data_IF_476657832060
#
_entry.id   IF_476657832060
#
_cell.length_a   1.000
_cell.length_b   1.000
_cell.length_c   1.000
_cell.angle_alpha   90.00
_cell.angle_beta   90.00
_cell.angle_gamma   90.00
#
_symmetry.space_group_name_H-M   'P 1'
#
loop_
_entity.id
_entity.type
_entity.pdbx_description
1 polymer ?
#
# COMPACT_ATOMS: atom_id res chain seq x y z
N UNK A 1 29.94 -59.28 -35.06
CA UNK A 1 30.36 -57.43 -34.31
C UNK A 1 30.90 -57.82 -32.99
N UNK A 2 32.33 -57.03 -32.89
CA UNK A 2 32.81 -56.77 -31.54
C UNK A 2 32.45 -55.83 -30.47
N UNK A 3 32.07 -56.40 -29.25
CA UNK A 3 31.44 -55.53 -28.61
C UNK A 3 32.17 -54.09 -28.33
N UNK A 4 31.36 -53.06 -28.05
CA UNK A 4 31.59 -51.75 -28.10
C UNK A 4 31.90 -51.12 -26.56
N UNK A 5 33.32 -50.93 -26.22
CA UNK A 5 33.67 -50.89 -24.88
C UNK A 5 33.51 -49.58 -24.27
N UNK A 6 32.55 -49.45 -23.38
CA UNK A 6 32.24 -48.49 -22.33
C UNK A 6 33.33 -47.97 -22.20
N UNK A 7 33.37 -45.96 -22.22
CA UNK A 7 34.02 -45.26 -22.23
C UNK A 7 33.85 -44.81 -20.57
N UNK A 8 34.68 -44.78 -19.68
CA UNK A 8 34.79 -44.42 -18.08
C UNK A 8 34.92 -42.80 -18.27
N UNK A 9 33.76 -42.38 -17.99
CA UNK A 9 33.41 -41.28 -17.83
C UNK A 9 33.45 -40.80 -15.75
N UNK A 10 34.41 -40.02 -15.61
CA UNK A 10 34.92 -39.24 -14.25
C UNK A 10 33.47 -38.54 -14.07
N UNK A 11 33.19 -38.27 -12.52
CA UNK A 11 32.12 -37.37 -11.77
C UNK A 11 33.43 -35.80 -12.14
N UNK A 12 32.52 -34.91 -12.19
CA UNK A 12 33.15 -33.58 -12.27
C UNK A 12 33.94 -33.39 -10.63
N UNK A 13 35.24 -32.39 -10.63
CA UNK A 13 35.56 -32.15 -9.59
C UNK A 13 35.08 -31.29 -8.92
N UNK A 14 34.99 -31.36 -7.34
CA UNK A 14 33.44 -30.41 -6.45
C UNK A 14 33.91 -28.77 -6.70
N UNK A 15 35.09 -28.45 -7.38
CA UNK A 15 35.23 -26.61 -7.59
C UNK A 15 35.03 -26.85 -8.44
N UNK A 16 34.42 -27.32 -9.61
CA UNK A 16 33.74 -27.54 -11.03
C UNK A 16 32.94 -26.08 -11.18
N UNK A 17 33.39 -25.06 -11.64
CA UNK A 17 32.43 -23.71 -12.17
C UNK A 17 31.19 -24.52 -12.98
N UNK A 18 30.16 -24.50 -12.11
CA UNK A 18 28.77 -24.93 -13.08
C UNK A 18 28.68 -23.39 -14.37
N UNK A 19 28.30 -24.11 -15.43
CA UNK A 19 27.75 -23.10 -16.46
C UNK A 19 26.50 -22.85 -15.66
N UNK A 20 25.91 -21.08 -16.36
CA UNK A 20 24.66 -20.80 -15.41
C UNK A 20 23.74 -21.34 -16.01
N UNK A 21 22.67 -21.63 -15.34
CA UNK A 21 21.40 -22.34 -15.49
C UNK A 21 20.82 -21.28 -16.88
N UNK A 22 19.68 -22.04 -17.32
CA UNK A 22 18.47 -20.83 -17.91
C UNK A 22 18.09 -19.94 -16.91
N UNK A 23 18.15 -18.49 -17.27
CA UNK A 23 17.21 -17.72 -15.99
C UNK A 23 18.31 -17.20 -14.78
N UNK A 24 19.09 -18.08 -14.76
CA UNK A 24 20.68 -17.33 -13.64
C UNK A 24 21.07 -16.22 -13.75
N UNK A 25 21.71 -15.54 -13.53
CA UNK A 25 22.74 -14.07 -14.00
C UNK A 25 23.67 -14.70 -14.58
N UNK A 26 23.63 -14.09 -15.93
CA UNK A 26 24.94 -14.46 -16.70
C UNK A 26 24.26 -16.21 -17.75
N UNK A 27 23.42 -16.57 -17.47
CA UNK A 27 22.60 -17.79 -18.53
C UNK A 27 22.03 -17.18 -19.26
N UNK A 28 21.70 -18.40 -20.34
CA UNK A 28 21.09 -18.20 -21.48
C UNK A 28 19.63 -17.83 -21.11
N UNK A 29 18.85 -15.97 -21.52
CA UNK A 29 17.64 -15.90 -21.27
C UNK A 29 18.16 -15.26 -19.79
N UNK A 30 18.71 -15.31 -19.16
CA UNK A 30 19.13 -14.52 -17.55
C UNK A 30 19.53 -13.33 -17.91
N UNK A 31 19.41 -12.29 -17.12
CA UNK A 31 19.92 -11.15 -16.61
C UNK A 31 21.35 -11.06 -16.99
N UNK A 32 21.90 -9.63 -17.25
CA UNK A 32 23.14 -9.39 -17.56
C UNK A 32 23.64 -9.47 -16.17
N UNK A 33 25.13 -10.02 -15.86
CA UNK A 33 26.17 -10.32 -14.67
C UNK A 33 26.02 -8.80 -14.38
N UNK A 34 25.50 -8.18 -13.32
CA UNK A 34 25.59 -7.36 -12.44
C UNK A 34 24.35 -6.05 -12.13
N UNK A 35 23.01 -6.70 -12.83
CA UNK A 35 21.65 -6.05 -12.66
C UNK A 35 20.91 -7.00 -10.99
N UNK A 36 20.12 -6.34 -9.83
CA UNK A 36 19.81 -6.77 -9.13
C UNK A 36 18.66 -7.85 -9.70
N UNK A 37 18.56 -8.81 -10.00
CA UNK A 37 18.01 -9.89 -10.13
C UNK A 37 16.73 -10.47 -9.20
N UNK A 38 16.01 -9.58 -9.95
CA UNK A 38 14.89 -10.58 -8.86
C UNK A 38 13.86 -11.48 -9.49
N UNK A 39 13.89 -12.51 -8.71
CA UNK A 39 13.56 -13.93 -9.24
C UNK A 39 11.73 -13.59 -9.56
N UNK A 40 11.33 -13.94 -10.14
CA UNK A 40 10.11 -14.10 -11.08
C UNK A 40 9.16 -15.10 -9.99
N UNK A 41 9.66 -15.74 -8.75
CA UNK A 41 9.04 -16.75 -7.73
C UNK A 41 8.92 -15.88 -6.31
N UNK A 42 9.49 -15.16 -6.36
CA UNK A 42 10.06 -13.87 -4.77
C UNK A 42 8.62 -13.16 -4.95
N UNK A 43 7.67 -13.15 -3.83
CA UNK A 43 6.66 -12.05 -3.92
C UNK A 43 7.20 -10.84 -3.26
N UNK A 44 7.02 -9.29 -3.80
CA UNK A 44 7.70 -8.02 -3.26
C UNK A 44 6.84 -7.90 -2.02
N UNK A 45 7.08 -7.79 -0.50
CA UNK A 45 6.36 -7.02 0.79
C UNK A 45 6.75 -6.07 0.89
N UNK A 46 5.94 -5.00 1.34
CA UNK A 46 5.54 -3.57 1.37
C UNK A 46 5.80 -4.17 3.11
N UNK A 47 6.74 -3.42 3.24
CA UNK A 47 7.47 -3.53 5.03
C UNK A 47 6.35 -2.77 5.63
N UNK A 48 6.12 -1.39 5.26
CA UNK A 48 4.94 -0.23 5.89
C UNK A 48 3.98 -0.97 6.47
N UNK A 49 3.59 -2.38 5.85
CA UNK A 49 2.35 -3.06 6.24
C UNK A 49 2.32 -3.36 7.92
N UNK A 50 3.44 -3.52 8.61
CA UNK A 50 3.65 -4.32 9.77
C UNK A 50 3.68 -2.61 10.60
N UNK A 51 3.55 -1.35 10.51
CA UNK A 51 3.09 -0.44 11.74
C UNK A 51 1.62 -0.12 11.36
N UNK A 52 0.79 -1.09 10.50
CA UNK A 52 -0.69 -0.15 10.53
C UNK A 52 -1.07 0.95 10.10
N UNK A 53 -2.59 0.90 10.13
CA UNK A 53 -2.86 2.54 10.08
C UNK A 53 -3.97 2.74 11.46
N UNK A 54 -3.30 3.70 12.08
CA UNK A 54 -3.87 3.84 13.30
C UNK A 54 -5.16 5.03 13.53
N UNK A 55 -6.27 4.15 14.41
CA UNK A 55 -7.60 4.68 14.65
C UNK A 55 -8.97 4.03 13.92
N UNK A 56 -8.59 2.93 13.75
CA UNK A 56 -9.63 2.40 13.08
C UNK A 56 -10.42 1.50 14.11
N UNK A 57 -12.01 1.64 14.15
CA UNK A 57 -12.29 0.86 14.67
C UNK A 57 -13.55 0.09 13.91
N UNK A 58 -13.81 -1.41 14.33
CA UNK A 58 -15.05 -2.10 14.22
C UNK A 58 -16.36 -1.00 13.66
N UNK A 59 -16.80 -1.67 12.56
CA UNK A 59 -17.94 -0.44 12.64
C UNK A 59 -17.56 0.76 11.27
N UNK A 60 -16.59 1.19 11.85
CA UNK A 60 -15.76 2.18 10.48
C UNK A 60 -16.19 1.99 9.17
N UNK A 61 -16.66 3.10 8.21
CA UNK A 61 -17.06 3.24 6.80
C UNK A 61 -15.40 2.80 6.08
N UNK A 62 -14.63 2.70 5.36
CA UNK A 62 -13.58 2.95 4.63
C UNK A 62 -13.88 1.97 3.37
N UNK A 63 -12.66 2.94 2.44
CA UNK A 63 -11.90 2.92 1.35
C UNK A 63 -11.09 2.33 0.76
N UNK A 64 -11.18 1.10 0.16
CA UNK A 64 -10.05 0.15 0.04
C UNK A 64 -8.86 1.02 -0.98
N UNK A 65 -7.75 1.19 -0.61
CA UNK A 65 -7.15 1.76 -0.98
C UNK A 65 -6.06 1.16 -1.79
N UNK A 66 -5.80 -0.49 -1.83
CA UNK A 66 -4.89 -1.58 -1.78
C UNK A 66 -4.79 -1.81 -3.38
N UNK A 67 -4.20 -1.78 -3.68
CA UNK A 67 -3.89 -2.23 -5.27
C UNK A 67 -4.48 -3.82 -5.90
N UNK A 68 -5.58 -3.72 -6.13
CA UNK A 68 -6.48 -5.04 -6.43
C UNK A 68 -7.76 -4.40 -6.98
N UNK A 69 -8.40 -5.64 -7.21
CA UNK A 69 -9.59 -5.55 -7.59
C UNK A 69 -11.01 -4.71 -7.01
N UNK A 70 -10.53 -4.65 -6.18
CA UNK A 70 -11.38 -3.66 -5.15
C UNK A 70 -11.18 -2.20 -4.53
N UNK A 71 -10.07 -1.85 -5.06
CA UNK A 71 -9.87 -0.86 -5.30
C UNK A 71 -10.39 0.62 -5.22
N UNK A 72 -10.61 1.57 -4.35
CA UNK A 72 -12.00 2.55 -4.89
C UNK A 72 -12.75 1.79 -4.12
N UNK A 73 -13.17 1.03 -4.02
CA UNK A 73 -14.72 0.71 -3.01
C UNK A 73 -14.59 1.19 -1.86
N UNK A 74 -16.44 1.50 -1.44
CA UNK A 74 -16.33 1.47 0.28
C UNK A 74 -16.97 0.08 0.76
N UNK A 75 -16.52 0.16 1.86
CA UNK A 75 -16.62 -1.09 2.68
C UNK A 75 -16.84 -0.72 4.54
N UNK A 76 -17.51 -1.39 5.07
CA UNK A 76 -17.10 -1.66 6.47
C UNK A 76 -16.25 -2.72 7.07
N UNK A 77 -15.95 -2.32 8.39
CA UNK A 77 -15.29 -3.05 9.23
C UNK A 77 -16.24 -4.28 9.96
N UNK A 78 -15.78 -5.26 9.92
CA UNK A 78 -16.69 -6.68 10.56
C UNK A 78 -15.62 -6.65 11.86
N UNK A 79 -14.50 -6.77 11.59
CA UNK A 79 -13.15 -7.57 12.22
C UNK A 79 -12.23 -7.16 12.31
N UNK A 80 -10.90 -6.18 13.19
CA UNK A 80 -10.02 -6.26 13.32
C UNK A 80 -8.96 -7.53 13.74
N UNK A 81 -7.95 -7.51 13.00
CA UNK A 81 -6.76 -8.92 13.50
C UNK A 81 -4.97 -7.94 13.54
N UNK A 82 -5.16 -8.04 14.73
CA UNK A 82 -3.58 -7.45 15.35
C UNK A 82 -2.61 -8.35 15.26
N UNK A 83 -2.03 -8.71 13.74
CA UNK A 83 -0.86 -9.88 13.71
C UNK A 83 0.61 -8.70 13.60
N UNK A 84 1.16 -9.30 13.04
CA UNK A 84 2.84 -8.55 12.31
C UNK A 84 2.58 -7.86 11.44
N UNK A 85 1.22 -8.14 10.95
CA UNK A 85 0.69 -7.36 9.75
C UNK A 85 -0.84 -7.19 9.91
N UNK A 86 -1.29 -6.05 10.55
CA UNK A 86 -1.80 -5.68 11.21
C UNK A 86 -3.21 -5.62 9.80
N UNK A 87 -4.82 -6.48 9.98
CA UNK A 87 -5.50 -6.23 9.29
C UNK A 87 -6.79 -6.65 9.56
N UNK A 88 -7.93 -6.19 9.00
CA UNK A 88 -9.33 -6.02 9.17
C UNK A 88 -9.87 -6.96 8.03
N UNK A 89 -11.03 -7.41 8.16
CA UNK A 89 -12.30 -7.98 8.07
C UNK A 89 -13.24 -6.90 7.49
N UNK A 90 -13.29 -6.75 6.22
CA UNK A 90 -14.12 -5.73 5.70
C UNK A 90 -15.11 -6.62 5.05
N UNK A 91 -16.86 -5.86 5.00
CA UNK A 91 -18.07 -6.25 4.22
C UNK A 91 -18.16 -4.91 3.04
N UNK A 92 -18.06 -5.01 2.08
CA UNK A 92 -17.87 -3.96 0.82
C UNK A 92 -19.52 -4.38 0.78
N UNK A 93 -19.99 -2.87 0.25
CA UNK A 93 -21.55 -2.62 -0.01
C UNK A 93 -21.77 -3.54 -1.02
N UNK A 94 -21.42 -3.83 -1.42
CA UNK A 94 -21.69 -5.02 -2.72
C UNK A 94 -21.96 -6.53 -2.10
N UNK A 95 -21.54 -6.70 -0.64
CA UNK A 95 -22.25 -7.58 0.00
C UNK A 95 -20.94 -8.91 0.21
N UNK A 96 -20.13 -8.58 -0.35
CA UNK A 96 -18.74 -9.13 -0.05
C UNK A 96 -17.96 -9.26 1.16
N UNK A 97 -16.89 -9.87 1.73
CA UNK A 97 -16.68 -10.22 3.22
C UNK A 97 -15.02 -10.22 2.30
N UNK A 98 -13.97 -9.41 3.11
CA UNK A 98 -12.67 -9.66 2.33
C UNK A 98 -11.35 -9.28 3.84
N UNK A 99 -10.86 -9.78 3.60
CA UNK A 99 -9.44 -9.91 4.68
C UNK A 99 -8.63 -8.66 3.26
N UNK A 100 -8.31 -7.44 3.99
CA UNK A 100 -7.81 -6.69 3.97
C UNK A 100 -6.77 -5.77 4.13
N UNK A 101 -5.89 -5.12 4.19
CA UNK A 101 -4.22 -4.71 5.81
C UNK A 101 -5.06 -3.19 5.83
N UNK A 102 -4.33 -2.78 6.98
CA UNK A 102 -5.18 -1.78 7.72
C UNK A 102 -4.02 -0.59 7.02
N UNK A 103 -3.07 -0.78 6.58
CA UNK A 103 -2.36 -0.12 5.39
C UNK A 103 -3.29 0.37 4.11
N UNK A 104 -4.11 -0.63 3.84
CA UNK A 104 -4.62 -0.44 2.30
C UNK A 104 -5.76 0.11 2.55
N UNK A 105 -6.48 0.65 3.81
CA UNK A 105 -7.91 1.34 4.21
C UNK A 105 -7.39 2.60 4.45
N UNK A 106 -8.43 3.67 3.59
CA UNK A 106 -8.28 4.87 4.01
C UNK A 106 -9.97 5.50 4.89
N UNK A 107 -9.92 5.69 6.09
CA UNK A 107 -11.14 5.70 6.96
C UNK A 107 -11.58 7.24 5.78
N UNK A 108 -13.31 6.92 5.49
CA UNK A 108 -13.88 7.77 4.73
C UNK A 108 -14.53 8.64 5.75
N UNK A 109 -13.96 9.70 7.31
CA UNK A 109 -14.51 10.36 7.77
C UNK A 109 -15.38 11.22 6.94
N UNK A 110 -16.54 11.51 6.84
CA UNK A 110 -17.06 12.96 6.60
C UNK A 110 -16.03 13.85 7.58
N UNK A 111 -15.71 15.19 6.80
CA UNK A 111 -15.17 16.00 8.00
C UNK A 111 -15.96 16.47 9.56
N UNK A 112 -15.32 16.58 10.21
CA UNK A 112 -16.06 17.03 11.44
C UNK A 112 -16.80 18.17 11.81
N UNK A 113 -17.98 17.92 11.97
CA UNK A 113 -18.98 19.28 12.33
C UNK A 113 -18.45 20.38 12.57
N UNK A 114 -17.26 20.57 13.15
CA UNK A 114 -16.51 21.99 13.59
C UNK A 114 -15.17 22.68 13.84
N UNK A 115 -15.43 23.31 12.40
CA UNK A 115 -14.14 24.31 12.48
C UNK A 115 -14.43 25.43 11.07
N UNK A 116 -15.57 25.22 10.25
CA UNK A 116 -16.56 26.05 9.63
C UNK A 116 -17.20 26.84 9.77
N UNK A 117 -17.86 26.11 11.23
CA UNK A 117 -18.82 27.46 11.72
C UNK A 117 -18.58 28.68 12.91
N UNK A 118 -17.14 28.49 13.32
CA UNK A 118 -16.69 29.84 14.16
C UNK A 118 -16.17 30.77 13.25
N UNK A 119 -16.34 30.89 11.86
CA UNK A 119 -15.80 31.98 10.98
C UNK A 119 -16.93 32.71 10.52
N UNK A 120 -18.17 32.52 10.46
CA UNK A 120 -19.64 33.21 9.95
C UNK A 120 -20.13 34.28 10.92
N UNK A 121 -20.19 34.56 12.09
CA UNK A 121 -20.11 35.49 12.75
C UNK A 121 -19.56 36.91 12.44
N UNK A 122 -20.03 37.26 11.79
CA UNK A 122 -19.57 38.73 11.38
C UNK A 122 -20.56 39.29 12.08
N UNK A 123 -20.65 40.62 12.43
CA UNK A 123 -21.26 41.96 12.65
C UNK A 123 -20.91 42.98 11.58
N UNK A 124 -22.20 42.93 10.98
CA UNK A 124 -22.35 43.75 9.90
C UNK A 124 -23.46 43.98 10.94
N UNK A 125 -23.35 45.57 11.22
CA UNK A 125 -24.27 46.82 10.70
C UNK A 125 -23.77 48.35 10.96
N UNK A 126 -23.18 49.44 10.26
CA UNK A 126 -23.30 50.37 10.68
C UNK A 126 -24.28 51.28 10.67
N UNK A 127 -24.84 52.62 10.82
CA UNK A 127 -24.76 53.69 10.00
C UNK A 127 -24.08 54.94 10.41
N UNK A 128 -24.03 54.88 8.63
CA UNK A 128 -23.39 56.30 7.92
C UNK A 128 -24.10 57.74 8.97
N UNK A 129 -22.96 58.59 8.94
CA UNK A 129 -22.77 60.18 8.59
C UNK A 129 -23.11 61.34 9.77
N UNK A 130 -22.20 62.63 9.86
CA UNK A 130 -21.97 63.49 8.85
C UNK A 130 -21.06 64.22 9.61
N UNK A 131 -20.30 65.22 8.69
CA UNK A 131 -20.07 66.28 9.24
C UNK A 131 -18.70 66.65 10.00
N UNK A 132 -17.67 67.27 9.93
CA UNK A 132 -17.19 68.48 9.13
C UNK A 132 -16.27 69.64 10.78
N UNK A 133 -15.26 69.64 10.27
CA UNK A 133 -14.43 71.02 10.36
C UNK A 133 -13.52 70.48 12.00
N UNK A 134 -12.46 71.29 12.06
CA UNK A 134 -11.47 71.75 12.64
C UNK A 134 -12.26 73.19 13.35
N UNK A 135 -12.17 73.91 14.71
CA UNK A 135 -10.64 73.91 14.86
C UNK A 135 -10.27 74.34 16.36
N UNK A 136 -8.85 74.52 17.12
CA UNK A 136 -8.03 75.26 17.79
C UNK A 136 -8.15 74.28 19.44
N UNK A 137 -6.81 74.67 19.99
CA UNK A 137 -6.38 74.39 21.76
C UNK A 137 -5.48 74.47 21.25
#
# INVERSE_FOLDING_TARGET
MPPRKRRTVYPPPRNAVRPPRPGEPGGPGGPPIGEPYVRPTVASINLSASTGRAGLKIGDRVRINGTGLYSGELATIEKLATGAIPSAVVRTDAGRTRQVRTIDLEPVTAPPPSAAAAASAGPADGPVADVADAPEG
#
